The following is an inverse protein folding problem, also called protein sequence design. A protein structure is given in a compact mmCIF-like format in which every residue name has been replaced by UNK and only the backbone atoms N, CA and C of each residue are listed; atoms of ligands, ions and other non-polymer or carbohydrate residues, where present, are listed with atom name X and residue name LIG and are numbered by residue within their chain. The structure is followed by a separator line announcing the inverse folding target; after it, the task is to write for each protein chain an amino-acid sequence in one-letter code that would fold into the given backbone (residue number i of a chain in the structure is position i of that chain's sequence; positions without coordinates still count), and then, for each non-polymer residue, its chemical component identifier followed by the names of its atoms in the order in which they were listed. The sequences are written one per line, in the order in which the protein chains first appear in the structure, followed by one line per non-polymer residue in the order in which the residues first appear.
data_IF_046560559651
#
_entry.id   IF_046560559651
#
_cell.length_a   1.000
_cell.length_b   1.000
_cell.length_c   1.000
_cell.angle_alpha   90.00
_cell.angle_beta   90.00
_cell.angle_gamma   90.00
#
_symmetry.space_group_name_H-M   'P 1'
#
loop_
_entity.id
_entity.type
_entity.pdbx_description
1 polymer ?
#
# COMPACT_ATOMS: atom_id res chain seq x y z
N UNK A 1 -9.35 -0.77 -19.33
CA UNK A 1 -9.19 -2.04 -19.05
C UNK A 1 -7.67 -1.77 -18.54
N UNK A 2 -7.64 -2.77 -17.18
CA UNK A 2 -6.29 -2.64 -16.30
C UNK A 2 -6.06 -4.00 -16.05
N UNK A 3 -4.96 -4.21 -15.35
CA UNK A 3 -4.52 -5.50 -14.88
C UNK A 3 -3.88 -4.96 -13.24
N UNK A 4 -4.70 -5.90 -12.29
CA UNK A 4 -4.43 -5.35 -10.53
C UNK A 4 -3.77 -6.44 -9.91
N UNK A 5 -2.72 -6.27 -9.57
CA UNK A 5 -2.03 -6.77 -8.60
C UNK A 5 -2.23 -6.02 -6.92
N UNK A 6 -2.31 -7.28 -5.94
CA UNK A 6 -1.69 -7.06 -4.84
C UNK A 6 -0.12 -7.08 -4.10
N UNK A 7 -0.26 -7.23 -2.82
CA UNK A 7 0.54 -7.58 -1.81
C UNK A 7 1.80 -7.94 -2.33
N UNK A 8 3.12 -6.81 -2.90
CA UNK A 8 4.84 -7.45 -3.68
C UNK A 8 5.23 -7.62 -2.63
N UNK A 9 5.93 -7.24 -1.53
CA UNK A 9 6.76 -7.72 -0.68
C UNK A 9 8.12 -7.61 -0.96
N UNK A 10 8.57 -6.82 -1.75
CA UNK A 10 9.91 -7.20 -2.33
C UNK A 10 10.19 -8.00 -3.34
N UNK A 11 9.31 -8.84 -3.70
CA UNK A 11 9.24 -9.78 -4.67
C UNK A 11 9.44 -9.76 -6.22
N UNK A 12 10.83 -9.11 -6.71
CA UNK A 12 11.43 -8.29 -7.82
C UNK A 12 10.82 -9.26 -8.66
N UNK A 13 10.83 -10.36 -9.57
CA UNK A 13 10.02 -11.33 -10.17
C UNK A 13 8.57 -11.25 -10.11
N UNK A 14 8.03 -10.83 -8.69
CA UNK A 14 6.33 -10.99 -8.98
C UNK A 14 6.30 -9.79 -9.74
N UNK A 15 6.95 -8.51 -9.20
CA UNK A 15 6.72 -6.92 -10.26
C UNK A 15 6.94 -6.86 -11.83
N UNK A 16 8.00 -7.93 -11.99
CA UNK A 16 8.95 -7.84 -13.36
C UNK A 16 7.56 -8.81 -14.15
N UNK A 17 7.00 -9.76 -13.67
CA UNK A 17 5.96 -10.41 -14.39
C UNK A 17 4.85 -9.89 -14.57
N UNK A 18 4.21 -9.05 -13.65
CA UNK A 18 3.19 -7.96 -13.22
C UNK A 18 3.37 -6.83 -14.52
N UNK A 19 4.46 -6.38 -14.51
CA UNK A 19 4.62 -5.18 -15.62
C UNK A 19 4.92 -5.98 -17.35
N UNK A 20 5.28 -7.06 -17.36
CA UNK A 20 5.75 -7.92 -18.23
C UNK A 20 4.37 -8.44 -19.20
N UNK A 21 3.14 -8.43 -17.78
CA UNK A 21 1.84 -9.26 -18.42
C UNK A 21 1.45 -7.87 -18.91
N UNK A 22 0.67 -8.22 -20.42
CA UNK A 22 -0.18 -7.42 -21.04
C UNK A 22 -0.04 -5.80 -21.22
N UNK A 23 1.38 -5.95 -21.62
CA UNK A 23 2.44 -4.19 -21.35
C UNK A 23 1.61 -2.79 -21.96
N UNK A 24 0.19 -2.77 -22.67
CA UNK A 24 -0.19 -1.81 -23.55
C UNK A 24 -1.11 -1.55 -22.91
N UNK A 25 -1.52 -1.88 -21.16
CA UNK A 25 -2.57 -1.62 -20.67
C UNK A 25 -2.21 -1.35 -19.48
N UNK A 26 -3.33 -0.70 -18.56
CA UNK A 26 -3.66 -0.16 -17.55
C UNK A 26 -2.56 -0.86 -16.34
N UNK A 27 -1.68 -0.55 -15.69
CA UNK A 27 -1.44 -1.44 -14.38
C UNK A 27 -1.70 -1.07 -12.96
N UNK A 28 -2.14 -1.58 -12.28
CA UNK A 28 -2.68 -1.30 -10.98
C UNK A 28 -2.04 -2.24 -10.02
N UNK A 29 -1.07 -1.13 -8.82
CA UNK A 29 -0.27 -2.62 -7.80
C UNK A 29 -0.70 -1.85 -6.36
N UNK A 30 -1.44 -2.63 -5.97
CA UNK A 30 -2.42 -2.46 -4.62
C UNK A 30 -1.67 -1.90 -3.51
N UNK A 31 -0.33 -1.97 -3.31
CA UNK A 31 0.34 -1.39 -2.21
C UNK A 31 1.11 -2.34 -2.02
N UNK A 32 1.96 -2.29 -0.63
CA UNK A 32 2.66 -2.86 0.10
C UNK A 32 3.71 -3.83 -1.01
N UNK A 33 4.27 -2.61 -1.39
CA UNK A 33 5.47 -2.92 -2.22
C UNK A 33 7.09 -3.55 -1.43
N UNK A 34 7.26 -3.31 -0.39
CA UNK A 34 8.05 -3.53 0.43
C UNK A 34 8.05 -4.54 1.85
N UNK A 35 9.04 -4.46 3.09
CA UNK A 35 8.77 -5.32 4.10
C UNK A 35 8.00 -6.68 3.62
N UNK A 36 9.37 -6.97 3.53
CA UNK A 36 9.13 -8.64 2.76
C UNK A 36 9.55 -9.58 3.89
N UNK A 37 8.57 -10.35 4.58
CA UNK A 37 8.74 -11.14 5.88
C UNK A 37 9.74 -12.83 5.21
N UNK A 38 10.34 -12.42 3.87
CA UNK A 38 10.58 -14.02 3.36
C UNK A 38 12.42 -13.65 3.87
N UNK A 39 12.79 -14.49 4.36
CA UNK A 39 14.43 -14.55 4.96
C UNK A 39 15.59 -14.28 3.96
N UNK A 40 15.08 -14.92 2.59
CA UNK A 40 15.77 -14.98 1.37
C UNK A 40 15.79 -13.91 -0.04
N UNK A 41 14.99 -12.57 0.49
CA UNK A 41 14.90 -11.76 -0.05
C UNK A 41 15.52 -10.33 0.67
N UNK A 42 17.20 -9.90 -0.44
CA UNK A 42 17.76 -9.14 0.04
C UNK A 42 17.38 -7.77 0.23
N UNK A 43 18.00 -6.70 1.07
CA UNK A 43 17.43 -5.21 0.89
C UNK A 43 17.90 -4.79 -0.77
N UNK A 44 18.71 -5.29 -1.79
CA UNK A 44 18.96 -5.03 -2.54
C UNK A 44 17.70 -5.25 -3.77
N UNK A 45 17.49 -6.41 -3.45
CA UNK A 45 16.23 -7.01 -4.23
C UNK A 45 15.21 -6.31 -4.23
N UNK A 46 14.48 -6.17 -2.92
CA UNK A 46 13.59 -5.16 -2.30
C UNK A 46 13.43 -4.08 -2.87
N UNK A 47 14.77 -3.43 -2.49
CA UNK A 47 14.76 -1.80 -3.53
C UNK A 47 14.66 -2.24 -4.92
N UNK A 48 15.16 -2.79 -5.75
CA UNK A 48 14.99 -2.72 -6.78
C UNK A 48 13.74 -3.56 -7.53
N UNK A 49 12.69 -3.80 -6.49
CA UNK A 49 11.38 -4.26 -6.72
C UNK A 49 10.85 -2.77 -6.60
N UNK A 50 10.81 -2.26 -5.54
CA UNK A 50 10.40 -0.48 -5.22
C UNK A 50 10.91 0.32 -6.20
N UNK A 51 12.20 0.55 -6.52
CA UNK A 51 12.10 1.28 -8.01
C UNK A 51 11.80 0.87 -9.22
N UNK A 52 11.80 -0.43 -9.79
CA UNK A 52 11.23 -0.82 -10.70
C UNK A 52 9.42 -0.47 -10.80
N UNK A 53 9.19 -1.13 -9.74
CA UNK A 53 7.17 0.24 -9.87
C UNK A 53 7.45 1.13 -9.56
N UNK A 54 8.15 2.60 -9.23
CA UNK A 54 8.15 3.71 -9.14
C UNK A 54 8.52 4.27 -10.40
N UNK A 55 9.26 3.61 -11.57
CA UNK A 55 10.06 4.04 -12.64
C UNK A 55 9.04 3.38 -14.05
N UNK A 56 8.24 2.51 -13.62
CA UNK A 56 7.00 2.10 -14.37
C UNK A 56 5.85 3.22 -14.78
N UNK A 57 5.05 2.92 -15.80
CA UNK A 57 3.90 3.61 -15.86
C UNK A 57 2.62 2.79 -15.12
N UNK A 58 2.91 1.92 -13.83
CA UNK A 58 2.16 1.31 -13.08
C UNK A 58 1.46 2.61 -12.02
N UNK A 59 -0.18 2.95 -12.11
CA UNK A 59 -0.76 3.44 -10.58
C UNK A 59 -0.35 2.75 -9.92
N UNK A 60 0.25 3.31 -8.64
CA UNK A 60 0.54 2.74 -7.47
C UNK A 60 -0.48 3.39 -5.91
N UNK A 61 -0.77 2.27 -5.62
CA UNK A 61 -1.65 2.83 -4.55
C UNK A 61 -0.85 2.60 -3.09
N UNK A 62 -0.80 3.42 -1.98
CA UNK A 62 -0.50 3.14 -0.76
C UNK A 62 -0.73 1.46 0.15
N UNK A 63 -0.40 1.31 0.67
CA UNK A 63 0.11 -0.08 1.57
C UNK A 63 0.29 0.49 2.71
N UNK A 64 -0.09 -0.06 4.18
CA UNK A 64 0.02 -0.05 5.15
C UNK A 64 1.61 -0.23 5.48
N UNK A 65 2.26 -1.03 4.94
CA UNK A 65 3.72 -0.87 4.92
C UNK A 65 4.69 0.46 4.02
N UNK A 66 3.60 0.66 2.74
CA UNK A 66 4.77 1.68 1.79
C UNK A 66 4.51 2.97 3.26
N UNK A 67 3.38 3.20 3.50
CA UNK A 67 3.46 4.12 5.11
C UNK A 67 3.96 4.55 5.26
N UNK A 68 4.56 3.40 5.88
CA UNK A 68 5.66 3.56 7.07
C UNK A 68 7.03 4.00 6.54
N UNK A 69 7.26 3.97 5.44
CA UNK A 69 8.19 4.99 4.91
C UNK A 69 7.84 6.20 4.41
N UNK A 70 7.22 7.11 4.66
CA UNK A 70 7.27 8.34 4.69
C UNK A 70 7.86 9.45 6.18
N UNK A 71 7.75 10.49 5.63
CA UNK A 71 8.07 11.43 7.01
C UNK A 71 7.13 11.44 8.06
N UNK A 72 5.72 11.13 7.93
CA UNK A 72 5.05 11.30 8.42
C UNK A 72 4.57 9.80 9.52
N UNK A 73 4.87 8.97 9.15
CA UNK A 73 5.24 7.73 9.50
C UNK A 73 3.97 6.88 10.46
N UNK A 74 2.70 7.06 9.80
CA UNK A 74 1.25 6.82 10.65
C UNK A 74 1.58 5.25 11.35
N UNK A 75 2.48 4.38 10.76
CA UNK A 75 2.65 3.21 11.31
C UNK A 75 4.28 3.03 11.43
N UNK A 76 5.19 1.79 12.23
CA UNK A 76 6.40 1.28 12.53
C UNK A 76 6.73 0.64 10.83
N UNK A 77 7.38 0.93 10.83
CA UNK A 77 8.40 -0.03 9.38
C UNK A 77 8.40 -1.69 10.13
N UNK A 78 8.46 -2.78 9.03
CA UNK A 78 8.56 -3.99 9.28
C UNK A 78 10.31 -3.91 9.13
N UNK A 79 11.11 -3.37 8.25
CA UNK A 79 11.83 -3.79 7.59
C UNK A 79 12.71 -4.85 9.04
N UNK A 80 13.75 -5.33 7.92
CA UNK A 80 14.77 -6.16 9.32
C UNK A 80 16.13 -5.92 8.50
N UNK A 81 16.08 -4.75 7.54
CA UNK A 81 17.42 -4.29 7.14
C UNK A 81 17.57 -3.11 7.57
N UNK A 82 19.10 -3.35 8.27
CA UNK A 82 19.13 -2.47 9.38
C UNK A 82 19.96 -1.38 9.06
N UNK A 83 21.29 -1.15 9.15
CA UNK A 83 22.04 0.52 9.16
C UNK A 83 23.06 0.07 7.86
N UNK A 84 22.64 1.12 6.81
CA UNK A 84 23.86 0.71 5.60
C UNK A 84 25.55 1.41 6.50
N UNK A 85 26.03 0.56 5.97
CA UNK A 85 27.93 0.30 6.59
C UNK A 85 28.31 1.59 6.11
N UNK A 86 29.26 2.55 6.65
CA UNK A 86 30.32 3.35 6.64
C UNK A 86 30.63 4.00 4.85
N UNK A 87 31.14 2.70 4.68
CA UNK A 87 31.94 2.91 3.65
C UNK A 87 30.97 2.78 2.46
N UNK A 88 29.85 2.37 2.57
CA UNK A 88 28.86 2.20 1.27
C UNK A 88 27.96 3.71 1.22
N UNK A 89 28.09 4.63 2.41
CA UNK A 89 27.24 5.59 2.46
C UNK A 89 27.35 6.45 1.19
N UNK A 90 28.51 6.91 0.69
CA UNK A 90 28.55 7.65 -0.31
C UNK A 90 27.96 7.21 -1.93
N UNK A 91 27.74 5.92 -1.65
CA UNK A 91 26.85 5.42 -2.96
C UNK A 91 25.49 6.08 -3.07
N UNK A 92 24.86 6.34 -1.83
CA UNK A 92 23.77 6.83 -1.36
C UNK A 92 23.42 8.62 -1.18
N UNK A 93 24.25 8.64 -0.45
CA UNK A 93 24.20 10.33 -0.57
C UNK A 93 24.56 11.17 -1.67
N UNK A 94 25.14 10.80 -2.61
CA UNK A 94 26.00 11.13 -3.78
C UNK A 94 24.62 11.78 -5.06
N UNK A 95 24.56 12.93 -4.69
CA UNK A 95 23.18 13.17 -5.99
C UNK A 95 22.30 13.27 -5.34
N UNK A 96 22.14 12.68 -3.96
CA UNK A 96 21.03 13.15 -3.30
C UNK A 96 20.84 13.85 -1.59
N UNK A 97 20.15 14.94 -1.86
CA UNK A 97 20.12 15.73 -0.87
C UNK A 97 19.26 15.48 0.39
N UNK A 98 18.35 14.84 0.11
CA UNK A 98 17.46 14.64 1.81
C UNK A 98 18.40 13.25 2.35
N UNK A 99 19.18 12.33 1.67
CA UNK A 99 19.51 11.39 2.56
C UNK A 99 21.11 12.11 3.09
N UNK A 100 21.69 12.99 2.46
CA UNK A 100 22.52 13.70 2.91
C UNK A 100 22.61 14.06 4.20
N UNK A 101 21.54 14.88 4.08
CA UNK A 101 20.72 15.90 5.13
C UNK A 101 20.59 14.57 6.32
N UNK A 102 20.06 13.55 6.05
CA UNK A 102 19.23 12.76 6.98
C UNK A 102 20.92 12.27 7.59
N UNK A 103 21.83 11.84 7.07
CA UNK A 103 23.04 11.40 7.42
C UNK A 103 24.08 12.21 8.70
N UNK A 104 23.91 13.77 7.80
CA UNK A 104 24.54 14.94 8.68
C UNK A 104 24.35 14.93 9.88
N UNK A 105 22.52 14.88 9.90
CA UNK A 105 21.73 15.30 10.90
C UNK A 105 22.02 13.95 12.45
N UNK A 106 21.78 12.70 11.88
CA UNK A 106 21.35 11.58 12.66
C UNK A 106 23.50 10.65 12.76
N UNK A 107 24.16 10.78 12.27
CA UNK A 107 25.41 10.34 11.82
C UNK A 107 25.47 8.97 11.10
N UNK A 108 24.85 8.53 10.95
CA UNK A 108 23.94 7.19 10.41
C UNK A 108 23.02 7.17 9.22
N UNK A 109 22.72 6.48 8.40
CA UNK A 109 22.01 6.04 7.60
C UNK A 109 21.26 4.42 7.85
N UNK A 110 19.86 4.53 7.52
CA UNK A 110 18.93 3.24 7.34
C UNK A 110 18.33 2.54 6.02
N UNK A 111 18.50 1.63 6.72
CA UNK A 111 17.83 1.21 4.91
C UNK A 111 16.37 1.79 4.92
N UNK A 112 15.72 2.27 5.53
CA UNK A 112 14.26 2.74 5.59
C UNK A 112 14.13 4.07 5.16
N UNK A 113 15.75 4.49 5.38
CA UNK A 113 15.48 5.80 4.57
C UNK A 113 16.15 6.16 3.24
N UNK A 114 16.40 4.76 2.83
CA UNK A 114 16.66 4.93 1.56
C UNK A 114 15.45 4.14 0.49
N UNK A 115 14.47 3.97 1.69
CA UNK A 115 12.95 3.84 0.97
C UNK A 115 12.23 4.64 0.71
N UNK A 116 12.58 5.40 2.31
CA UNK A 116 12.07 6.98 2.28
C UNK A 116 12.23 7.50 1.30
N UNK A 117 13.48 7.81 1.11
CA UNK A 117 14.22 8.59 -0.21
C UNK A 117 12.97 8.28 -1.85
N UNK A 118 12.81 7.21 -2.10
CA UNK A 118 12.40 6.72 -3.14
C UNK A 118 10.71 7.02 -3.32
N UNK A 119 9.92 6.80 -2.01
CA UNK A 119 8.68 7.42 -1.93
C UNK A 119 9.04 8.70 -1.80
N UNK A 120 9.41 9.82 -1.36
CA UNK A 120 9.48 10.92 -1.85
C UNK A 120 9.78 11.46 -3.10
N UNK A 121 10.27 10.47 -3.98
CA UNK A 121 9.93 10.69 -5.63
C UNK A 121 9.08 10.71 -5.99
N UNK A 122 8.16 9.39 -5.61
CA UNK A 122 7.06 8.81 -6.07
C UNK A 122 5.75 9.93 -5.61
N UNK A 123 6.10 10.50 -4.63
CA UNK A 123 5.02 11.89 -3.93
C UNK A 123 5.39 12.87 -5.08
N UNK A 124 6.26 13.33 -5.67
CA UNK A 124 6.67 14.14 -6.22
C UNK A 124 6.01 14.11 -7.45
N UNK A 125 6.01 13.05 -8.38
CA UNK A 125 5.66 12.62 -9.24
C UNK A 125 4.09 12.63 -9.45
N UNK A 126 3.33 12.75 -8.35
CA UNK A 126 2.19 12.71 -8.17
C UNK A 126 1.64 10.68 -8.17
N UNK A 127 2.20 9.38 -8.16
CA UNK A 127 2.00 8.82 -8.99
C UNK A 127 1.53 7.64 -8.28
N UNK A 128 1.34 7.53 -6.82
CA UNK A 128 1.13 6.99 -5.88
C UNK A 128 0.12 7.67 -4.86
N UNK A 129 -1.26 7.02 -4.54
CA UNK A 129 -2.58 7.38 -3.98
C UNK A 129 -3.11 6.61 -3.32
N UNK A 130 -4.03 6.97 -2.34
CA UNK A 130 -4.74 6.35 -1.50
C UNK A 130 -5.95 5.12 -2.09
N UNK A 131 -6.24 5.66 -3.19
CA UNK A 131 -7.81 4.70 -3.73
C UNK A 131 -7.13 5.25 -5.40
N UNK A 132 -8.07 4.22 -6.16
CA UNK A 132 -8.16 4.27 -7.44
C UNK A 132 -9.43 3.46 -8.02
N UNK A 133 -9.98 4.49 -9.36
CA UNK A 133 -11.13 3.98 -9.67
C UNK A 133 -10.58 3.39 -11.62
N UNK A 134 -10.65 2.07 -11.48
CA UNK A 134 -10.26 1.34 -13.00
C UNK A 134 -11.43 0.45 -13.14
N UNK A 135 -12.02 0.93 -14.43
CA UNK A 135 -13.13 0.06 -15.21
C UNK A 135 -14.49 -0.39 -14.04
N UNK A 136 -14.86 1.13 -13.73
CA UNK A 136 -16.23 0.72 -12.35
C UNK A 136 -15.63 -0.30 -11.73
N UNK A 137 -14.45 -0.66 -11.28
CA UNK A 137 -13.76 -0.85 -9.44
C UNK A 137 -13.14 0.00 -8.65
N UNK A 138 -13.71 0.01 -7.75
CA UNK A 138 -12.95 1.31 -6.85
C UNK A 138 -11.52 0.03 -6.28
N UNK A 139 -10.46 0.74 -6.43
CA UNK A 139 -9.09 -0.15 -6.07
C UNK A 139 -8.87 0.74 -4.44
N UNK A 140 -8.34 -0.19 -3.71
CA UNK A 140 -7.71 0.50 -2.47
C UNK A 140 -6.63 -0.96 -1.53
N UNK A 141 -5.59 -0.82 -0.46
CA UNK A 141 -4.80 -1.51 -0.28
C UNK A 141 -5.73 -2.37 0.24
N UNK A 142 -6.32 -2.23 1.07
CA UNK A 142 -7.21 -3.48 2.38
C UNK A 142 -8.85 -3.53 1.84
N UNK A 143 -9.25 -2.59 1.25
CA UNK A 143 -10.66 -2.62 1.11
C UNK A 143 -11.52 -1.48 1.65
N UNK A 144 -12.93 -1.64 1.63
CA UNK A 144 -13.69 -0.12 2.44
C UNK A 144 -14.68 -1.35 2.99
N UNK A 145 -14.91 -1.47 4.07
CA UNK A 145 -15.83 -1.70 5.31
C UNK A 145 -17.42 -1.37 5.39
N UNK A 146 -18.25 -1.88 5.63
CA UNK A 146 -19.52 -1.69 5.81
C UNK A 146 -19.68 -0.21 7.33
N UNK A 147 -18.44 -0.88 8.14
CA UNK A 147 -18.33 0.38 9.03
C UNK A 147 -17.30 1.55 8.56
N UNK A 148 -16.08 1.22 8.00
CA UNK A 148 -15.76 2.55 7.51
C UNK A 148 -16.64 3.36 7.02
N UNK A 149 -17.49 3.06 5.77
CA UNK A 149 -18.62 3.78 5.19
C UNK A 149 -19.73 4.18 6.29
N UNK A 150 -19.94 3.95 7.51
CA UNK A 150 -21.06 4.47 8.49
C UNK A 150 -20.35 5.56 8.94
N UNK A 151 -19.09 5.13 9.64
CA UNK A 151 -18.08 6.58 10.25
C UNK A 151 -17.64 7.80 9.17
N UNK A 152 -17.92 7.57 7.91
CA UNK A 152 -17.60 8.29 6.73
C UNK A 152 -18.61 8.91 5.75
N UNK A 153 -19.84 9.15 6.51
CA UNK A 153 -21.29 9.38 5.67
C UNK A 153 -21.48 10.77 4.86
N UNK A 154 -20.05 11.41 4.48
CA UNK A 154 -19.53 12.64 3.18
C UNK A 154 -19.06 11.90 2.53
N UNK A 155 -18.49 10.89 2.77
CA UNK A 155 -18.08 9.82 1.61
C UNK A 155 -19.31 9.50 0.56
N UNK A 156 -19.03 9.53 -0.92
CA UNK A 156 -20.60 9.27 -1.52
C UNK A 156 -20.87 7.94 -2.18
N UNK A 157 -20.78 7.46 -1.10
CA UNK A 157 -21.02 5.78 -1.00
C UNK A 157 -21.90 5.45 -2.02
N UNK A 158 -23.39 6.44 -1.76
CA UNK A 158 -24.82 5.66 -2.70
C UNK A 158 -24.73 6.07 -4.06
N UNK A 159 -23.62 6.90 -4.35
CA UNK A 159 -23.30 6.57 -6.08
C UNK A 159 -23.14 5.54 -6.72
N UNK A 160 -22.42 4.81 -6.03
CA UNK A 160 -21.74 3.24 -6.43
C UNK A 160 -20.38 3.61 -7.36
N UNK A 161 -20.35 4.86 -7.71
CA UNK A 161 -19.20 5.22 -8.64
C UNK A 161 -17.99 5.25 -7.86
N UNK A 162 -17.06 4.84 -8.25
CA UNK A 162 -16.01 4.36 -7.94
C UNK A 162 -14.65 5.76 -8.19
N UNK A 163 -14.78 6.66 -9.19
CA UNK A 163 -14.67 7.42 -9.56
C UNK A 163 -14.90 8.92 -8.35
N UNK A 164 -16.08 8.87 -8.13
CA UNK A 164 -16.32 9.67 -7.26
C UNK A 164 -15.74 9.68 -5.80
N UNK A 165 -15.85 8.24 -5.68
CA UNK A 165 -15.57 7.54 -4.34
C UNK A 165 -13.96 7.95 -4.42
N UNK A 166 -13.24 7.39 -5.22
CA UNK A 166 -11.78 7.56 -5.13
C UNK A 166 -11.32 8.77 -4.72
N UNK A 167 -11.73 9.50 -5.63
CA UNK A 167 -11.80 11.04 -5.56
C UNK A 167 -12.00 11.46 -4.12
N UNK A 168 -13.21 11.34 -3.59
CA UNK A 168 -12.81 11.48 -2.22
C UNK A 168 -12.59 10.89 -1.23
N UNK A 169 -11.64 9.59 -1.42
CA UNK A 169 -10.87 9.23 -0.69
C UNK A 169 -10.04 9.84 -0.22
N UNK A 170 -9.26 10.21 -1.61
CA UNK A 170 -7.58 10.78 -1.63
C UNK A 170 -8.13 12.55 -0.94
N UNK A 171 -8.57 12.77 -0.79
CA UNK A 171 -8.80 13.79 -1.13
C UNK A 171 -8.74 14.07 1.12
N UNK A 172 -10.11 13.27 1.78
CA UNK A 172 -10.04 12.83 3.02
C UNK A 172 -8.36 11.57 3.74
N UNK A 173 -7.79 10.91 2.57
CA UNK A 173 -6.52 10.38 2.63
C UNK A 173 -5.41 12.10 3.44
N UNK A 174 -5.51 12.83 2.49
CA UNK A 174 -4.62 14.14 2.75
C UNK A 174 -5.05 14.64 3.62
N UNK A 175 -6.06 14.62 4.47
CA UNK A 175 -6.29 15.81 5.51
C UNK A 175 -5.96 15.09 7.00
N UNK A 176 -6.50 13.75 6.70
CA UNK A 176 -6.18 12.76 7.73
C UNK A 176 -4.89 12.35 7.74
N UNK A 177 -4.05 12.01 6.83
CA UNK A 177 -2.50 11.83 6.65
C UNK A 177 -1.74 13.23 7.20
N UNK A 178 -1.92 14.86 6.93
CA UNK A 178 -1.49 15.65 7.48
C UNK A 178 -1.49 16.03 8.86
N UNK A 179 -2.54 15.42 9.82
CA UNK A 179 -2.79 15.67 11.39
C UNK A 179 -1.56 14.71 12.26
N UNK A 180 -1.27 15.07 12.83
CA UNK A 180 -0.13 14.27 13.90
C UNK A 180 -1.07 13.79 14.76
N UNK A 181 -0.83 12.20 15.32
CA UNK A 181 -1.69 11.68 15.59
C UNK A 181 -1.12 11.91 17.61
N UNK A 182 -1.58 12.59 18.53
CA UNK A 182 -0.86 12.77 19.66
C UNK A 182 -1.04 11.42 20.42
N UNK A 183 -0.27 10.55 20.98
CA UNK A 183 -0.05 9.30 21.61
C UNK A 183 0.04 10.08 23.28
N UNK A 184 -0.78 9.24 23.86
CA UNK A 184 -1.19 9.25 25.45
C UNK A 184 0.19 9.06 26.43
N UNK A 185 0.91 8.41 25.71
CA UNK A 185 2.41 8.17 26.46
C UNK A 185 3.40 8.31 25.50
N UNK A 186 4.36 9.13 25.92
CA UNK A 186 5.91 9.97 25.71
C UNK A 186 6.53 9.33 24.94
N UNK A 187 6.45 8.87 23.71
CA UNK A 187 7.83 8.12 22.56
C UNK A 187 8.09 9.37 21.90
N UNK A 188 8.64 10.04 20.92
CA UNK A 188 9.01 11.39 20.18
C UNK A 188 8.54 11.08 18.85
N UNK A 189 8.23 10.02 18.51
CA UNK A 189 8.39 9.54 17.20
C UNK A 189 6.98 9.54 16.38
N UNK A 190 6.75 10.86 15.63
CA UNK A 190 5.69 11.06 14.97
C UNK A 190 4.70 9.98 14.08
N UNK A 191 3.99 9.67 15.00
CA UNK A 191 2.55 8.91 14.00
C UNK A 191 1.46 10.07 13.33
N UNK A 192 1.75 10.49 12.32
CA UNK A 192 0.53 11.00 11.48
C UNK A 192 -0.95 10.24 11.39
N UNK A 193 -1.92 10.31 10.62
CA UNK A 193 -2.79 9.81 10.31
C UNK A 193 -3.77 10.06 11.48
N UNK A 194 -4.74 10.47 11.38
CA UNK A 194 -5.86 10.23 12.15
C UNK A 194 -7.42 9.92 11.67
N UNK A 195 -8.13 9.41 12.01
CA UNK A 195 -9.55 9.29 11.59
C UNK A 195 -9.74 7.99 10.99
N UNK A 196 -10.68 7.33 10.37
CA UNK A 196 -11.23 6.29 9.39
C UNK A 196 -10.77 5.67 8.68
N UNK A 197 -9.96 6.15 7.86
CA UNK A 197 -8.95 5.46 6.93
C UNK A 197 -7.70 4.89 7.92
N UNK A 198 -6.85 5.34 8.65
CA UNK A 198 -5.73 5.07 9.59
C UNK A 198 -6.53 4.32 10.57
N UNK A 199 -7.79 3.46 10.86
CA UNK A 199 -8.21 3.01 12.04
C UNK A 199 -6.92 0.99 11.53
N UNK A 200 -6.89 1.18 12.73
CA UNK A 200 -5.97 -0.56 12.72
C UNK A 200 -6.82 -1.33 13.84
N UNK A 201 -7.76 -1.88 13.52
CA UNK A 201 -8.70 -2.93 14.59
C UNK A 201 -7.41 -3.83 15.08
N UNK A 202 -7.98 -4.46 16.33
CA UNK A 202 -7.34 -4.80 18.08
C UNK A 202 -6.62 -6.31 17.18
N UNK A 203 -7.55 -6.99 16.27
CA UNK A 203 -6.98 -8.33 15.54
C UNK A 203 -5.59 -8.33 14.83
N UNK A 204 -5.41 -6.92 14.18
CA UNK A 204 -3.88 -6.54 13.29
C UNK A 204 -3.46 -5.83 14.24
N UNK A 205 -3.41 -5.59 15.80
CA UNK A 205 -2.54 -4.92 16.48
C UNK A 205 -2.95 -3.56 17.38
N UNK A 206 -3.98 -2.65 16.23
CA UNK A 206 -4.38 -1.77 16.40
C UNK A 206 -5.60 -1.57 17.83
N UNK A 207 -6.30 -0.68 18.32
CA UNK A 207 -6.93 -0.21 19.42
C UNK A 207 -8.42 0.09 19.03
N UNK A 208 -8.48 0.49 17.16
CA UNK A 208 -9.75 0.76 17.00
C UNK A 208 -10.72 -0.41 16.78
N UNK A 209 -12.30 0.45 16.08
CA UNK A 209 -12.57 -0.77 16.70
C UNK A 209 -12.80 -1.97 14.99
N UNK A 210 -12.25 -1.21 14.16
CA UNK A 210 -12.25 -2.22 12.70
C UNK A 210 -11.00 -1.56 11.88
N UNK A 211 -10.55 -1.88 11.15
CA UNK A 211 -9.74 -1.59 9.99
C UNK A 211 -10.03 -0.89 9.23
N UNK A 212 -9.30 0.52 8.40
CA UNK A 212 -9.86 1.31 7.68
C UNK A 212 -9.09 0.85 6.21
N UNK A 213 -9.24 1.86 5.12
CA UNK A 213 -8.48 1.18 4.48
C UNK A 213 -7.16 0.65 3.98
N UNK A 214 -6.04 0.32 5.28
CA UNK A 214 -5.04 0.06 5.11
C UNK A 214 -4.78 -0.70 5.78
N UNK A 215 -5.88 -1.16 6.76
CA UNK A 215 -5.68 -2.48 7.81
C UNK A 215 -6.82 -3.52 7.76
N UNK A 216 -8.45 -2.62 6.91
CA UNK A 216 -9.41 -4.05 7.10
C UNK A 216 -9.23 -5.26 6.61
N UNK A 217 -9.38 -6.46 6.86
CA UNK A 217 -9.45 -7.77 7.35
C UNK A 217 -10.75 -8.26 7.68
N UNK A 218 -10.89 -8.51 6.00
CA UNK A 218 -12.70 -9.22 5.87
C UNK A 218 -12.84 -10.50 6.45
N UNK A 219 -11.86 -11.39 6.77
CA UNK A 219 -11.57 -12.53 7.45
C UNK A 219 -11.49 -12.42 8.84
N UNK A 220 -10.81 -11.21 9.64
CA UNK A 220 -10.80 -11.34 10.97
C UNK A 220 -11.70 -10.57 11.53
N UNK A 221 -12.95 -9.70 10.67
CA UNK A 221 -13.70 -8.60 10.81
C UNK A 221 -15.04 -9.06 10.30
N UNK A 222 -15.25 -10.60 10.49
CA UNK A 222 -16.58 -10.87 9.52
C UNK A 222 -17.72 -9.97 9.39
N UNK A 223 -18.06 -9.76 10.68
CA UNK A 223 -19.18 -8.77 10.76
C UNK A 223 -19.39 -7.03 10.57
N UNK A 224 -18.38 -6.72 10.01
CA UNK A 224 -18.41 -5.53 8.81
C UNK A 224 -17.61 -6.46 7.58
N UNK A 225 -18.78 -6.93 6.54
CA UNK A 225 -18.58 -7.25 5.20
C UNK A 225 -17.92 -6.10 3.96
N UNK A 226 -17.04 -6.29 3.34
CA UNK A 226 -16.92 -5.30 2.48
C UNK A 226 -18.58 -4.74 2.15
N UNK A 227 -18.20 -2.99 2.01
CA UNK A 227 -19.88 -2.77 1.32
C UNK A 227 -19.90 -2.98 0.10
N UNK A 228 -21.31 -3.48 -0.13
CA UNK A 228 -22.04 -4.05 -0.80
C UNK A 228 -22.69 -3.19 -2.25
N UNK A 229 -22.58 -1.70 -1.48
CA UNK A 229 -23.08 -0.68 -2.33
C UNK A 229 -21.95 -0.54 -3.47
N UNK A 230 -20.87 -0.63 -3.87
CA UNK A 230 -19.80 -0.58 -4.15
C UNK A 230 -18.84 -2.33 -4.86
N UNK A 231 -18.63 -1.87 -6.62
CA UNK A 231 -17.52 -2.77 -7.02
C UNK A 231 -15.86 -2.57 -6.10
N UNK A 232 -15.76 -3.39 -5.63
CA UNK A 232 -14.01 -3.11 -5.18
C UNK A 232 -12.77 -4.00 -5.23
N UNK A 233 -11.73 -3.63 -5.78
CA UNK A 233 -10.67 -4.94 -5.35
C UNK A 233 -9.72 -4.54 -4.54
N UNK A 234 -9.44 -5.32 -3.71
CA UNK A 234 -8.62 -4.68 -2.72
C UNK A 234 -7.51 -6.20 -2.46
N UNK A 235 -6.17 -5.75 -1.93
CA UNK A 235 -5.12 -7.18 -1.53
C UNK A 235 -5.07 -7.09 0.10
N UNK A 236 -3.95 -7.12 1.19
CA UNK A 236 -3.97 -7.11 2.30
C UNK A 236 -4.16 -8.59 2.78
N UNK A 237 -5.26 -8.71 2.58
CA UNK A 237 -6.10 -10.32 3.02
C UNK A 237 -5.68 -11.35 2.55
N UNK A 238 -4.83 -12.10 3.28
CA UNK A 238 -4.05 -13.47 2.67
C UNK A 238 -5.68 -14.55 2.26
N UNK A 239 -5.74 -15.11 1.11
CA UNK A 239 -6.71 -16.07 1.15
C UNK A 239 -5.74 -17.17 0.40
N UNK A 240 -6.45 -18.31 0.33
CA UNK A 240 -6.24 -19.55 0.16
C UNK A 240 -5.80 -19.67 -1.38
N UNK A 241 -6.91 -19.23 -2.18
CA UNK A 241 -7.25 -18.67 -3.71
C UNK A 241 -7.48 -17.72 -3.96
N UNK A 242 -7.94 -17.61 -4.98
CA UNK A 242 -8.59 -16.13 -5.62
C UNK A 242 -10.16 -15.93 -5.37
N UNK A 243 -10.38 -14.69 -4.39
CA UNK A 243 -11.17 -14.59 -4.23
C UNK A 243 -12.00 -13.78 -4.92
N UNK A 244 -13.51 -14.39 -5.65
CA UNK A 244 -14.47 -13.51 -6.61
C UNK A 244 -15.81 -13.67 -6.21
N UNK A 245 -15.85 -12.51 -5.19
CA UNK A 245 -17.42 -12.30 -4.95
C UNK A 245 -17.81 -11.46 -6.18
N UNK A 246 -19.86 -10.87 -6.34
CA UNK A 246 -20.07 -10.25 -6.64
C UNK A 246 -19.83 -8.81 -6.51
N UNK A 247 -19.32 -8.52 -5.59
CA UNK A 247 -19.07 -6.92 -5.23
C UNK A 247 -17.40 -6.79 -5.24
N UNK A 248 -16.72 -7.88 -4.66
CA UNK A 248 -15.68 -7.57 -4.45
C UNK A 248 -14.60 -9.34 -4.53
N UNK A 249 -13.23 -8.49 -5.37
CA UNK A 249 -12.42 -9.32 -5.42
C UNK A 249 -11.02 -9.24 -4.17
N UNK A 250 -10.66 -9.92 -3.81
CA UNK A 250 -8.74 -10.17 -2.94
C UNK A 250 -8.21 -10.73 -3.72
N UNK A 251 -6.94 -10.10 -3.86
CA UNK A 251 -5.96 -10.83 -4.51
C UNK A 251 -4.91 -10.99 -3.63
N UNK A 252 -4.96 -11.34 -2.42
CA UNK A 252 -4.04 -11.43 -2.01
C UNK A 252 -4.09 -12.77 -1.74
N UNK A 253 -3.34 -13.65 -2.81
CA UNK A 253 -3.68 -15.03 -3.15
C UNK A 253 -2.13 -15.91 -2.44
N UNK A 254 -2.10 -16.85 -1.68
CA UNK A 254 -0.61 -17.25 -1.04
C UNK A 254 0.27 -18.14 -1.89
N UNK A 255 -1.17 -18.75 -3.24
CA UNK A 255 -0.33 -19.75 -3.79
C UNK A 255 0.81 -19.44 -5.12
N UNK A 256 0.54 -18.04 -5.46
CA UNK A 256 1.38 -17.76 -6.33
C UNK A 256 1.01 -15.98 -6.82
N UNK A 257 1.87 -15.92 -7.99
CA UNK A 257 1.48 -14.47 -7.98
C UNK A 257 0.39 -14.75 -9.04
N UNK A 258 -0.54 -13.26 -8.25
CA UNK A 258 -1.70 -13.57 -9.03
C UNK A 258 -2.11 -12.54 -9.96
N UNK A 259 -2.93 -12.12 -10.69
CA UNK A 259 -3.37 -10.52 -11.15
C UNK A 259 -4.98 -10.97 -11.63
N UNK A 260 -5.77 -9.92 -11.50
CA UNK A 260 -6.90 -9.30 -12.32
C UNK A 260 -7.03 -8.80 -13.16
N UNK A 261 -7.59 -9.06 -13.95
CA UNK A 261 -8.11 -8.59 -15.38
C UNK A 261 -9.80 -8.04 -15.47
N UNK A 262 -9.56 -6.63 -15.40
CA UNK A 262 -10.69 -6.21 -15.27
C UNK A 262 -11.82 -6.04 -16.52
N UNK A 263 -10.82 -6.09 -17.90
CA UNK A 263 -12.09 -6.60 -19.10
C UNK A 263 -12.90 -7.72 -19.30
N UNK A 264 -12.07 -9.22 -18.81
CA UNK A 264 -12.70 -10.33 -18.60
C UNK A 264 -13.32 -11.25 -17.30
N UNK A 265 -12.59 -9.98 -15.96
CA UNK A 265 -13.23 -10.22 -15.02
C UNK A 265 -12.25 -11.27 -14.44
N UNK A 266 -11.83 -11.96 -14.77
CA UNK A 266 -10.93 -13.16 -14.55
C UNK A 266 -9.70 -13.13 -14.37
N UNK A 267 -9.28 -13.55 -13.39
CA UNK A 267 -8.01 -14.23 -12.38
C UNK A 267 -6.77 -14.39 -13.59
N UNK A 268 -5.39 -14.26 -13.63
CA UNK A 268 -4.18 -14.88 -14.49
C UNK A 268 -3.16 -14.99 -13.42
N UNK A 269 -2.66 -15.93 -13.54
CA UNK A 269 -1.34 -16.87 -12.74
C UNK A 269 -0.42 -16.67 -13.61
N UNK A 270 0.22 -15.74 -12.99
CA UNK A 270 1.68 -14.91 -13.80
C UNK A 270 2.90 -16.50 -13.10
N UNK A 271 2.85 -16.59 -11.91
CA UNK A 271 3.67 -17.42 -11.46
C UNK A 271 3.35 -18.39 -10.20
N UNK A 272 4.59 -18.59 -9.84
CA UNK A 272 4.99 -19.86 -8.31
C UNK A 272 5.54 -18.51 -7.07
N UNK A 273 5.56 -18.68 -5.89
CA UNK A 273 6.18 -18.22 -5.09
C UNK A 273 7.39 -19.36 -4.52
#
# INVERSE_FOLDING_TARGET
MAIIIGDIHGDLAMARAFLDYKRNVEHVALGDFVDSRDPKVTFEDELACLELLINSDAVLLWGNHDLAYTPERPWGCFTRHGFINAPEIPRWTDGNDYLTRVYNENGALYCRDIFESRYHIAREKKQITAAYAADGWLCTHAGASTALAADMPDCPWETSDPVAISSWLNAEFAKEFAIPRRRFSERPVGLYGVGPLFFTDWTRGGSDTYGGIFWYDPQWEPQRPPDSRIKQIFGHTKTEGPMRKVNHINIHIEDGWWVFNTESEEFARLGVK
#
